data_IF_350057036658
#
_entry.id   IF_350057036658
#
_cell.length_a   1.000
_cell.length_b   1.000
_cell.length_c   1.000
_cell.angle_alpha   90.00
_cell.angle_beta   90.00
_cell.angle_gamma   90.00
#
_symmetry.space_group_name_H-M   'P 1'
#
loop_
_entity.id
_entity.type
_entity.pdbx_description
1 polymer ?
#
# COMPACT_ATOMS: atom_id res chain seq x y z
N UNK A 1 -9.99 12.59 4.22
CA UNK A 1 -8.91 11.90 3.43
C UNK A 1 -10.03 10.61 2.54
N UNK A 2 -9.14 10.64 1.84
CA UNK A 2 -10.20 9.45 1.18
C UNK A 2 -9.80 7.99 1.62
N UNK A 3 -10.96 7.14 1.61
CA UNK A 3 -10.66 6.02 2.36
C UNK A 3 -11.82 4.98 1.61
N UNK A 4 -10.98 3.40 1.37
CA UNK A 4 -11.22 2.73 0.12
C UNK A 4 -11.68 1.57 0.94
N UNK A 5 -12.74 0.94 0.96
CA UNK A 5 -13.37 -0.48 2.07
C UNK A 5 -12.85 -1.59 1.43
N UNK A 6 -12.00 -2.46 1.28
CA UNK A 6 -11.78 -3.25 0.68
C UNK A 6 -11.93 -4.35 1.99
N UNK A 7 -12.17 -6.04 1.47
CA UNK A 7 -12.52 -6.85 1.65
C UNK A 7 -11.74 -7.77 1.68
N UNK A 8 -10.81 -8.38 1.93
CA UNK A 8 -9.97 -9.34 2.07
C UNK A 8 -10.37 -10.93 2.86
N UNK A 9 -9.94 -12.14 1.96
CA UNK A 9 -10.45 -12.86 2.28
C UNK A 9 -8.99 -13.94 2.50
N UNK A 10 -8.48 -14.07 3.42
CA UNK A 10 -7.37 -14.56 3.59
C UNK A 10 -7.68 -15.54 4.05
N UNK A 11 -7.27 -17.05 3.52
CA UNK A 11 -7.54 -18.54 4.16
C UNK A 11 -8.80 -18.65 4.28
N UNK A 12 -9.78 -18.56 4.01
CA UNK A 12 -10.71 -18.73 4.84
C UNK A 12 -11.65 -19.35 3.93
N UNK A 13 -11.97 -19.91 4.14
CA UNK A 13 -12.48 -20.34 3.18
C UNK A 13 -13.78 -20.49 3.06
N UNK A 14 -14.71 -19.74 3.70
CA UNK A 14 -15.83 -19.84 2.63
C UNK A 14 -15.86 -18.39 2.36
N UNK A 15 -16.25 -18.28 1.83
CA UNK A 15 -16.31 -16.66 1.69
C UNK A 15 -16.21 -16.42 0.68
N UNK A 16 -16.48 -16.24 -0.23
CA UNK A 16 -16.75 -16.31 -0.88
C UNK A 16 -17.09 -14.76 -0.91
N UNK A 17 -17.59 -14.62 -0.55
CA UNK A 17 -18.29 -13.73 -1.01
C UNK A 17 -17.78 -12.41 -1.41
N UNK A 18 -17.31 -11.99 -1.54
CA UNK A 18 -16.61 -11.40 -1.71
C UNK A 18 -16.12 -10.93 -2.65
N UNK A 19 -15.43 -11.05 -2.14
CA UNK A 19 -15.15 -10.81 -2.75
C UNK A 19 -15.26 -9.83 -4.23
N UNK A 20 -14.66 -8.88 -3.58
CA UNK A 20 -14.70 -7.73 -4.13
C UNK A 20 -13.22 -8.10 -4.29
N UNK A 21 -12.93 -8.44 -5.57
CA UNK A 21 -11.68 -8.73 -6.01
C UNK A 21 -11.38 -7.57 -6.53
N UNK A 22 -10.50 -6.50 -5.97
CA UNK A 22 -9.91 -6.05 -6.37
C UNK A 22 -9.26 -5.82 -7.61
N UNK A 23 -9.92 -6.09 -9.08
CA UNK A 23 -8.77 -6.17 -9.77
C UNK A 23 -8.23 -4.92 -10.00
N UNK A 24 -8.19 -3.96 -9.04
CA UNK A 24 -7.67 -3.03 -9.77
C UNK A 24 -6.39 -2.36 -9.02
N UNK A 25 -6.42 -3.22 -7.94
CA UNK A 25 -5.32 -3.27 -6.85
C UNK A 25 -3.86 -3.76 -7.60
N UNK A 26 -3.02 -3.27 -6.98
CA UNK A 26 -1.50 -3.47 -7.79
C UNK A 26 -0.58 -3.34 -6.85
N UNK A 27 0.55 -4.27 -6.88
CA UNK A 27 1.29 -4.19 -6.30
C UNK A 27 1.26 -4.70 -4.59
N UNK A 28 0.49 -6.00 -4.10
CA UNK A 28 -0.28 -6.04 -2.90
C UNK A 28 0.97 -6.70 -2.11
N UNK A 29 1.44 -6.01 -0.86
CA UNK A 29 2.51 -6.37 -0.13
C UNK A 29 2.25 -6.67 1.38
N UNK A 30 2.49 -7.77 1.98
CA UNK A 30 2.08 -8.16 3.50
C UNK A 30 3.52 -8.21 3.96
N UNK A 31 2.83 -6.92 5.51
CA UNK A 31 3.65 -6.60 6.49
C UNK A 31 4.67 -7.69 7.33
N UNK A 32 5.48 -7.68 7.56
CA UNK A 32 6.33 -9.39 8.30
C UNK A 32 5.67 -9.74 9.45
N UNK A 33 4.96 -8.92 10.18
CA UNK A 33 4.02 -9.94 11.08
C UNK A 33 2.75 -10.51 10.55
N UNK A 34 1.99 -10.28 9.21
CA UNK A 34 1.43 -10.75 8.65
C UNK A 34 -0.18 -10.01 8.95
N UNK A 35 0.20 -8.64 9.50
CA UNK A 35 -1.37 -7.98 9.50
C UNK A 35 -2.02 -7.29 9.43
N UNK A 36 -0.73 -6.76 8.59
CA UNK A 36 -1.31 -5.52 7.53
C UNK A 36 -0.43 -5.69 5.84
N UNK A 37 -1.56 -5.39 5.35
CA UNK A 37 -1.02 -5.37 3.75
C UNK A 37 -1.00 -3.91 3.10
N UNK A 38 0.17 -3.70 2.23
CA UNK A 38 -0.31 -2.35 1.48
C UNK A 38 -0.58 -2.78 -0.03
N UNK A 39 -0.91 -2.01 -0.73
CA UNK A 39 -0.63 -1.97 -2.07
C UNK A 39 -1.30 -0.60 -2.42
N UNK A 40 -1.37 -0.88 -4.23
CA UNK A 40 -1.63 0.51 -5.07
C UNK A 40 -2.60 0.57 -5.39
N UNK A 41 -3.28 1.65 -5.54
CA UNK A 41 -4.71 1.54 -6.32
C UNK A 41 -4.78 3.27 -6.85
N UNK A 42 -4.57 3.39 -8.04
CA UNK A 42 -4.99 4.34 -9.41
C UNK A 42 -3.93 5.20 -8.74
N UNK A 43 -2.03 4.99 -8.48
CA UNK A 43 -1.46 5.69 -8.57
C UNK A 43 -1.43 6.10 -7.03
N UNK A 44 -1.57 5.33 -6.43
CA UNK A 44 -2.02 5.55 -4.49
C UNK A 44 -0.80 4.19 -3.78
N UNK A 45 -0.48 4.92 -2.49
CA UNK A 45 -0.57 3.59 -1.60
C UNK A 45 -1.72 3.56 -0.98
N UNK A 46 -1.93 2.81 -0.45
CA UNK A 46 -2.87 2.24 0.74
C UNK A 46 -2.97 1.18 1.38
N UNK A 47 -3.19 0.94 2.75
CA UNK A 47 -2.69 0.08 3.50
C UNK A 47 -4.34 -0.25 4.19
N UNK A 48 -4.18 -1.90 4.63
CA UNK A 48 -5.57 -2.07 4.99
C UNK A 48 -4.70 -3.29 6.16
N UNK A 49 -5.38 -3.73 7.10
CA UNK A 49 -5.81 -4.50 7.90
C UNK A 49 -5.75 -6.02 7.13
N UNK A 50 -4.56 -6.88 7.58
CA UNK A 50 -4.89 -8.05 6.53
C UNK A 50 -6.46 -8.88 6.94
N UNK A 51 -7.02 -9.03 7.84
CA UNK A 51 -8.18 -9.23 8.41
C UNK A 51 -9.44 -8.51 7.58
N UNK A 52 -9.29 -7.15 6.54
CA UNK A 52 -10.17 -7.00 5.96
C UNK A 52 -10.50 -5.28 6.85
N UNK A 53 -11.50 -4.68 5.69
CA UNK A 53 -11.84 -3.31 6.97
C UNK A 53 -11.97 -2.59 5.93
N UNK A 54 -11.64 -0.87 6.12
CA UNK A 54 -11.03 0.45 5.70
C UNK A 54 -9.97 0.46 5.33
N UNK A 55 -9.51 0.51 3.89
CA UNK A 55 -8.22 0.81 3.93
C UNK A 55 -7.84 2.57 3.48
N UNK A 56 -6.71 2.82 4.40
CA UNK A 56 -6.02 3.89 4.55
C UNK A 56 -5.25 4.57 3.26
N UNK A 57 -5.33 5.66 3.00
CA UNK A 57 -4.79 6.31 1.84
C UNK A 57 -3.27 6.54 2.23
N UNK A 58 -1.77 6.20 2.27
CA UNK A 58 -1.03 6.85 2.92
C UNK A 58 -0.53 7.98 1.93
N UNK A 59 -0.56 8.13 0.23
CA UNK A 59 0.22 8.97 -0.43
C UNK A 59 -1.06 9.87 -1.06
N UNK A 60 -0.83 10.88 -0.81
CA UNK A 60 -1.90 11.88 -1.53
C UNK A 60 -0.88 12.87 -2.98
N UNK A 61 -0.03 12.79 -3.05
CA UNK A 61 0.38 13.20 -4.47
C UNK A 61 0.08 13.44 -5.90
N UNK A 62 0.09 14.31 -6.58
CA UNK A 62 -0.15 13.45 -8.04
C UNK A 62 0.58 13.38 -8.76
N UNK A 63 1.65 12.27 -8.21
CA UNK A 63 2.73 11.39 -9.13
C UNK A 63 1.61 10.17 -8.68
N UNK A 64 2.68 9.57 -9.37
CA UNK A 64 1.68 7.60 -9.02
C UNK A 64 3.42 6.83 -8.49
N UNK A 65 2.90 6.25 -7.77
CA UNK A 65 3.74 5.48 -6.74
C UNK A 65 3.59 3.49 -7.09
N UNK A 66 4.43 3.26 -6.87
CA UNK A 66 4.00 1.91 -7.04
C UNK A 66 5.10 0.90 -6.49
N UNK A 67 4.98 -0.55 -6.43
CA UNK A 67 5.82 -1.32 -5.43
C UNK A 67 6.29 -1.00 -4.08
N UNK A 68 5.10 -0.93 -3.55
CA UNK A 68 5.33 -0.71 -2.00
C UNK A 68 5.93 -2.20 -1.18
N UNK A 69 6.58 -1.78 -0.34
CA UNK A 69 7.25 -2.84 0.07
C UNK A 69 7.50 -2.61 1.29
N UNK A 70 7.39 -3.11 2.78
CA UNK A 70 7.64 -3.34 3.88
C UNK A 70 8.87 -3.40 4.75
N UNK A 71 9.44 -2.55 5.51
CA UNK A 71 10.92 -2.83 5.82
C UNK A 71 10.51 -4.11 6.74
N UNK A 72 11.90 -4.50 6.77
CA UNK A 72 11.74 -6.09 7.82
C UNK A 72 11.41 -5.70 9.56
N UNK A 73 11.61 -4.70 9.65
CA UNK A 73 11.08 -4.26 11.23
C UNK A 73 9.02 -3.86 11.01
N UNK A 74 8.92 -4.21 9.66
CA UNK A 74 7.34 -3.42 9.55
C UNK A 74 7.14 -1.95 9.90
N UNK A 75 8.01 -1.01 10.10
CA UNK A 75 8.19 0.19 10.67
C UNK A 75 7.98 1.05 9.46
N UNK A 76 8.62 0.84 8.69
CA UNK A 76 8.72 1.92 7.31
C UNK A 76 8.03 1.11 5.85
N UNK A 77 7.65 1.84 4.82
CA UNK A 77 7.32 1.48 3.66
C UNK A 77 8.27 1.60 2.66
N UNK A 78 8.86 1.46 1.70
CA UNK A 78 9.75 1.72 0.40
C UNK A 78 8.47 1.73 -0.43
N UNK A 79 9.04 2.85 -1.75
CA UNK A 79 8.23 2.31 -3.05
C UNK A 79 8.60 3.53 -4.34
N UNK A 80 7.96 3.11 -5.14
CA UNK A 80 9.00 3.59 -6.52
C UNK A 80 7.88 5.16 -6.30
N UNK A 81 7.86 6.18 -6.61
CA UNK A 81 7.39 7.17 -7.40
C UNK A 81 7.95 8.08 -8.47
N UNK A 82 7.15 8.82 -9.18
CA UNK A 82 7.47 9.70 -10.29
C UNK A 82 7.53 11.26 -9.93
N UNK A 83 7.19 11.44 -8.62
CA UNK A 83 6.95 12.80 -8.17
C UNK A 83 8.27 13.78 -8.78
N UNK A 84 9.04 13.25 -8.64
CA UNK A 84 9.96 14.53 -9.46
C UNK A 84 10.81 14.12 -10.61
N UNK A 85 9.33 13.73 -12.04
CA UNK A 85 9.89 13.45 -13.23
C UNK A 85 10.02 11.81 -13.42
N UNK A 86 10.96 11.34 -13.00
CA UNK A 86 11.51 10.21 -12.88
C UNK A 86 11.35 9.50 -12.12
N UNK A 87 11.40 7.67 -12.18
CA UNK A 87 10.87 7.30 -10.71
C UNK A 87 11.91 6.92 -10.04
N UNK A 88 12.12 7.21 -8.94
CA UNK A 88 13.18 7.28 -7.69
C UNK A 88 12.50 6.52 -6.92
N UNK A 89 13.11 6.09 -5.50
CA UNK A 89 12.71 5.32 -4.38
C UNK A 89 12.55 6.26 -3.11
N UNK A 90 11.87 6.13 -2.28
CA UNK A 90 11.27 6.86 -1.30
C UNK A 90 10.77 5.41 0.10
N UNK A 91 10.61 6.42 0.97
CA UNK A 91 10.75 5.29 2.04
C UNK A 91 9.55 6.73 2.90
N UNK A 92 9.03 6.06 3.80
CA UNK A 92 7.92 6.70 4.65
C UNK A 92 7.58 5.90 5.88
N UNK A 93 7.32 6.65 6.48
CA UNK A 93 6.57 5.29 7.85
C UNK A 93 5.51 4.87 7.84
N UNK A 94 5.08 3.39 7.96
CA UNK A 94 4.23 2.20 7.92
C UNK A 94 2.61 3.07 8.82
N UNK A 95 3.35 3.85 9.42
CA UNK A 95 1.65 4.84 9.70
C UNK A 95 1.35 5.90 9.67
N UNK A 96 2.15 6.68 8.03
CA UNK A 96 2.15 7.75 7.22
C UNK A 96 3.06 8.55 7.48
N UNK A 97 2.45 9.53 7.01
CA UNK A 97 3.69 10.96 7.25
C UNK A 97 4.26 11.49 6.17
N UNK A 98 5.72 12.23 6.22
CA UNK A 98 5.96 12.73 5.32
C UNK A 98 7.49 11.48 4.49
N UNK A 99 7.49 11.41 3.13
CA UNK A 99 8.22 10.59 2.96
C UNK A 99 9.28 11.37 2.07
N UNK A 100 10.52 10.41 2.26
CA UNK A 100 11.97 10.77 2.36
C UNK A 100 12.53 10.01 0.69
N UNK A 101 13.39 10.82 0.14
CA UNK A 101 13.43 10.69 -1.21
C UNK A 101 14.70 9.72 -0.70
N UNK A 102 15.48 8.67 -1.05
CA UNK A 102 16.24 7.78 -0.88
C UNK A 102 17.34 7.82 -2.69
N UNK A 103 16.93 7.71 -3.70
CA UNK A 103 17.45 7.91 -4.82
C UNK A 103 17.25 9.25 -5.27
N UNK A 104 18.35 9.48 -6.41
CA UNK A 104 17.98 10.63 -7.45
C UNK A 104 18.49 10.25 -9.02
N UNK A 105 17.10 9.94 -9.81
CA UNK A 105 17.52 9.19 -11.15
C UNK A 105 17.74 10.64 -11.63
#
# INVERSE_FOLDING_TARGET
MKKLLVTLALGASSFSAFAITPLWLRDVNISPDGKEIVFCYKGDIYKVKAAGGEAVRLTSQDSYESNPVWSPDGKQIAFASDRFGNFDLFIMPADGGTAKRLTMN
#
